data_IF_705467136841
#
_entry.id   IF_705467136841
#
_cell.length_a   1.000
_cell.length_b   1.000
_cell.length_c   1.000
_cell.angle_alpha   90.00
_cell.angle_beta   90.00
_cell.angle_gamma   90.00
#
_symmetry.space_group_name_H-M   'P 1'
#
loop_
_entity.id
_entity.type
_entity.pdbx_description
1 polymer ?
#
# COMPACT_ATOMS: atom_id res chain seq x y z
N UNK A 1 2.65 -42.96 38.23
CA UNK A 1 4.51 -42.91 37.66
C UNK A 1 4.00 -41.52 36.68
N UNK A 2 3.74 -40.52 37.01
CA UNK A 2 3.19 -39.33 36.01
C UNK A 2 3.93 -37.89 36.66
N UNK A 3 4.77 -37.56 36.59
CA UNK A 3 5.45 -36.44 37.26
C UNK A 3 6.92 -36.34 37.18
N UNK A 4 7.71 -37.28 36.13
CA UNK A 4 8.74 -37.15 35.65
C UNK A 4 9.38 -37.06 34.77
N UNK A 5 9.04 -35.97 33.53
CA UNK A 5 9.36 -35.61 32.89
C UNK A 5 8.98 -33.97 32.35
N UNK A 6 9.44 -33.13 33.39
CA UNK A 6 9.00 -32.13 33.36
C UNK A 6 10.44 -30.85 34.28
N UNK A 7 11.18 -31.15 32.96
CA UNK A 7 12.55 -30.62 33.53
C UNK A 7 13.61 -30.65 32.38
N UNK A 8 13.57 -30.51 31.16
CA UNK A 8 14.31 -30.01 30.38
C UNK A 8 13.61 -30.09 28.62
N UNK A 9 12.90 -28.19 28.50
CA UNK A 9 14.18 -27.45 27.54
C UNK A 9 13.35 -26.10 27.90
N UNK A 10 13.41 -25.71 29.48
CA UNK A 10 13.21 -24.02 29.40
C UNK A 10 14.33 -23.45 29.82
N UNK A 11 15.30 -23.37 28.81
CA UNK A 11 17.17 -22.45 28.53
C UNK A 11 17.39 -22.31 27.29
N UNK A 12 16.37 -21.14 26.85
CA UNK A 12 17.17 -20.67 25.28
C UNK A 12 15.59 -19.91 25.42
N UNK A 13 15.69 -18.25 26.35
CA UNK A 13 14.89 -17.47 25.90
C UNK A 13 15.94 -16.29 26.17
N UNK A 14 15.96 -15.47 25.90
CA UNK A 14 16.64 -14.39 25.81
C UNK A 14 18.49 -13.95 25.77
N UNK A 15 18.28 -13.75 24.42
CA UNK A 15 19.46 -13.25 23.27
C UNK A 15 19.37 -13.24 22.11
N UNK A 16 19.23 -12.32 21.50
CA UNK A 16 18.42 -11.86 20.14
C UNK A 16 17.36 -10.94 19.68
N UNK A 17 16.79 -10.11 20.72
CA UNK A 17 16.21 -8.60 20.42
C UNK A 17 16.74 -8.14 20.50
N UNK A 18 17.82 -7.75 19.55
CA UNK A 18 18.52 -6.49 19.05
C UNK A 18 17.90 -6.10 17.59
N UNK A 19 17.20 -4.52 18.01
CA UNK A 19 16.43 -4.15 16.78
C UNK A 19 17.39 -4.10 15.68
N UNK A 20 17.31 -5.44 14.97
CA UNK A 20 17.01 -5.14 13.15
C UNK A 20 16.48 -4.12 12.56
N UNK A 21 16.66 -3.12 12.08
CA UNK A 21 16.24 -2.01 11.23
C UNK A 21 15.36 -2.99 9.77
N UNK A 22 14.27 -3.91 10.37
CA UNK A 22 13.69 -3.76 9.25
C UNK A 22 12.36 -2.91 9.31
N UNK A 23 11.11 -3.05 8.48
CA UNK A 23 9.92 -2.49 8.26
C UNK A 23 9.18 -2.79 9.07
N UNK A 24 8.14 -2.13 9.29
CA UNK A 24 7.02 -2.58 10.49
C UNK A 24 5.71 -2.47 9.58
N UNK A 25 4.98 -3.70 10.07
CA UNK A 25 3.14 -3.48 9.36
C UNK A 25 2.70 -1.96 9.23
N UNK A 26 2.37 -1.36 10.62
CA UNK A 26 2.33 -0.13 10.09
C UNK A 26 3.19 0.85 9.73
N UNK A 27 4.38 0.71 9.33
CA UNK A 27 5.25 1.51 8.15
C UNK A 27 4.73 1.37 6.75
N UNK A 28 4.88 -0.03 6.33
CA UNK A 28 4.16 -0.32 5.12
C UNK A 28 2.61 -0.25 4.80
N UNK A 29 1.77 0.02 6.11
CA UNK A 29 0.42 0.22 5.92
C UNK A 29 0.48 1.93 5.62
N UNK A 30 0.87 2.41 6.67
CA UNK A 30 1.20 4.32 6.11
C UNK A 30 1.52 4.45 5.12
N UNK A 31 2.59 4.08 4.05
CA UNK A 31 3.33 4.03 2.67
C UNK A 31 2.41 3.72 1.50
N UNK A 32 1.41 2.27 2.06
CA UNK A 32 0.63 1.87 1.50
C UNK A 32 -0.86 3.31 1.08
N UNK A 33 -0.75 3.55 2.17
CA UNK A 33 -2.14 4.64 2.08
C UNK A 33 -1.69 5.97 1.72
N UNK A 34 -0.30 6.40 1.55
CA UNK A 34 0.25 7.50 1.00
C UNK A 34 -0.55 7.48 -0.53
N UNK A 35 0.55 6.20 -0.70
CA UNK A 35 0.36 6.15 -2.59
C UNK A 35 -0.86 6.34 -2.80
N UNK A 36 -1.82 5.72 -2.18
CA UNK A 36 -3.10 5.34 -2.60
C UNK A 36 -3.67 7.06 -2.54
N UNK A 37 -3.35 7.99 -1.83
CA UNK A 37 -3.81 9.37 -1.80
C UNK A 37 -3.01 10.19 -2.79
N UNK A 38 -1.61 9.77 -2.99
CA UNK A 38 -1.07 10.60 -4.13
C UNK A 38 -1.71 9.78 -5.40
N UNK A 39 -2.12 8.95 -5.72
CA UNK A 39 -2.43 8.25 -6.77
C UNK A 39 -3.90 9.48 -7.11
N UNK A 40 -4.91 9.49 -6.13
CA UNK A 40 -5.87 9.69 -6.30
C UNK A 40 -5.61 11.80 -6.67
N UNK A 41 -4.87 12.15 -5.72
CA UNK A 41 -4.76 13.57 -6.40
C UNK A 41 -4.18 13.43 -7.22
N UNK A 42 -2.99 12.80 -7.92
CA UNK A 42 -2.92 12.88 -9.36
C UNK A 42 -4.07 12.52 -10.57
N UNK A 43 -5.03 11.54 -10.36
CA UNK A 43 -5.83 11.66 -10.88
C UNK A 43 -6.81 12.89 -11.11
N UNK A 44 -7.09 13.06 -9.98
CA UNK A 44 -8.36 14.12 -9.57
C UNK A 44 -7.63 15.78 -10.25
N UNK A 45 -6.56 15.62 -10.27
CA UNK A 45 -5.69 17.08 -10.87
C UNK A 45 -5.58 17.24 -12.71
N UNK A 46 -5.96 15.78 -12.93
CA UNK A 46 -6.02 15.89 -14.52
C UNK A 46 -7.20 16.47 -15.20
N UNK A 47 -6.93 17.57 -15.83
CA UNK A 47 -8.49 18.46 -16.42
C UNK A 47 -7.77 18.37 -17.85
N UNK A 48 -6.96 18.31 -18.53
CA UNK A 48 -6.68 18.97 -19.80
C UNK A 48 -5.29 18.32 -19.84
N UNK A 49 -5.47 18.09 -21.24
CA UNK A 49 -3.96 17.50 -22.00
C UNK A 49 -2.22 17.86 -21.56
N UNK A 50 -2.30 19.40 -20.89
CA UNK A 50 -0.47 19.29 -20.54
C UNK A 50 -1.35 18.65 -18.73
N UNK A 51 -2.10 18.81 -18.15
CA UNK A 51 -1.95 17.86 -16.67
C UNK A 51 -1.89 16.80 -17.27
N UNK A 52 -2.66 15.63 -18.35
CA UNK A 52 -3.00 14.62 -18.59
C UNK A 52 -1.24 14.23 -18.26
N UNK A 53 -0.53 14.87 -19.59
CA UNK A 53 1.03 14.78 -20.19
C UNK A 53 2.42 15.03 -18.71
N UNK A 54 1.39 15.54 -17.77
CA UNK A 54 2.11 16.10 -16.65
C UNK A 54 2.28 15.14 -15.39
N UNK A 55 1.28 14.28 -15.35
CA UNK A 55 0.44 13.20 -14.75
C UNK A 55 1.30 12.16 -15.38
N UNK A 56 1.85 12.11 -16.01
CA UNK A 56 2.29 9.93 -16.51
C UNK A 56 3.35 9.94 -15.54
N UNK A 57 4.55 11.00 -16.06
CA UNK A 57 5.94 9.91 -14.53
C UNK A 57 5.54 10.25 -13.65
N UNK A 58 3.86 11.14 -12.87
CA UNK A 58 3.78 10.83 -11.09
C UNK A 58 2.82 9.59 -11.37
N UNK A 59 2.29 9.35 -12.53
CA UNK A 59 1.94 8.19 -11.83
C UNK A 59 2.69 6.99 -11.98
N UNK A 60 3.83 6.03 -12.99
CA UNK A 60 5.18 6.05 -12.85
C UNK A 60 5.86 5.70 -11.02
N UNK A 61 5.89 6.90 -10.81
CA UNK A 61 6.82 6.97 -9.48
C UNK A 61 5.65 6.13 -8.41
N UNK A 62 4.40 6.66 -8.48
CA UNK A 62 3.74 6.10 -7.43
C UNK A 62 3.88 4.52 -7.92
N UNK A 63 3.39 4.10 -9.17
CA UNK A 63 3.65 2.65 -9.43
C UNK A 63 4.45 2.17 -8.41
N UNK A 64 5.94 2.55 -8.57
CA UNK A 64 7.31 1.99 -8.22
C UNK A 64 6.87 1.79 -6.43
N UNK A 65 6.69 3.38 -6.30
CA UNK A 65 6.25 2.85 -5.18
C UNK A 65 5.17 1.86 -4.21
N UNK A 66 4.09 1.82 -5.27
CA UNK A 66 3.23 0.78 -4.69
C UNK A 66 4.18 -0.87 -4.65
N UNK A 67 4.60 -1.46 -5.90
CA UNK A 67 5.34 -2.17 -5.99
C UNK A 67 6.54 -2.71 -4.94
N UNK A 68 6.97 -1.40 -4.31
CA UNK A 68 8.28 -1.11 -3.43
C UNK A 68 7.42 -1.87 -2.21
N UNK A 69 6.54 -1.21 -1.91
CA UNK A 69 5.51 -1.08 -0.57
C UNK A 69 5.07 -2.85 -0.91
N UNK A 70 4.36 -3.52 -1.79
CA UNK A 70 4.26 -4.57 -2.02
C UNK A 70 5.25 -5.81 -1.36
N UNK A 71 6.73 -5.61 -2.00
CA UNK A 71 7.48 -6.51 -1.87
C UNK A 71 8.07 -6.19 -0.31
N UNK A 72 7.85 -4.72 0.29
CA UNK A 72 8.47 -4.76 2.39
C UNK A 72 7.64 -5.38 2.71
N UNK A 73 6.16 -5.42 1.92
CA UNK A 73 5.26 -6.06 2.88
C UNK A 73 4.96 -7.67 3.39
N UNK A 74 5.74 -8.62 2.24
CA UNK A 74 5.87 -9.72 2.01
C UNK A 74 7.27 -10.18 3.07
N UNK A 75 8.15 -8.93 3.35
CA UNK A 75 9.01 -9.27 4.19
C UNK A 75 9.04 -9.15 5.99
N UNK A 76 7.39 -8.02 5.96
CA UNK A 76 7.18 -8.07 7.46
C UNK A 76 6.39 -9.27 8.14
N UNK A 77 6.73 -8.96 9.16
CA UNK A 77 6.22 -9.99 10.08
C UNK A 77 4.68 -9.58 10.23
N UNK A 78 3.78 -10.49 10.62
CA UNK A 78 2.50 -10.55 10.55
C UNK A 78 2.05 -9.62 11.83
N UNK A 79 1.19 -9.07 11.84
CA UNK A 79 0.90 -8.00 13.59
C UNK A 79 0.00 -9.57 14.05
N UNK A 80 -0.06 -8.74 14.74
CA UNK A 80 -0.66 -9.14 15.98
C UNK A 80 -2.47 -9.25 15.67
N UNK A 81 -3.20 -9.73 16.65
CA UNK A 81 -4.94 -9.11 16.15
C UNK A 81 -5.29 -8.37 16.90
N UNK A 82 -4.53 -7.57 17.42
CA UNK A 82 -5.08 -6.18 18.16
C UNK A 82 -4.68 -4.96 17.05
N UNK A 83 -2.64 -4.98 16.38
CA UNK A 83 -2.21 -4.20 15.40
C UNK A 83 -3.25 -4.32 13.92
N UNK A 84 -3.95 -5.93 13.77
CA UNK A 84 -4.80 -6.01 12.46
C UNK A 84 -5.78 -5.47 12.69
N UNK A 85 -6.45 -5.80 13.72
CA UNK A 85 -7.75 -4.85 13.63
C UNK A 85 -7.70 -3.58 13.34
N UNK A 86 -6.80 -2.69 14.09
CA UNK A 86 -6.37 -1.38 13.74
C UNK A 86 -6.34 -0.82 12.28
N UNK A 87 -5.37 -1.72 11.72
CA UNK A 87 -4.77 -1.47 10.32
C UNK A 87 -5.73 -1.52 9.14
N UNK A 88 -7.19 -2.68 9.87
CA UNK A 88 -8.20 -2.98 9.11
C UNK A 88 -9.65 -1.46 9.17
N UNK A 89 -9.29 -0.80 10.52
CA UNK A 89 -10.10 0.13 10.74
C UNK A 89 -9.62 1.24 10.05
N UNK A 90 -8.04 1.66 10.07
CA UNK A 90 -7.90 2.51 9.09
C UNK A 90 -7.84 2.43 7.46
N UNK A 91 -8.07 1.28 7.43
CA UNK A 91 -7.90 0.80 5.95
C UNK A 91 -9.45 1.44 5.19
N UNK A 92 -10.45 1.01 6.25
CA UNK A 92 -11.63 1.32 5.58
C UNK A 92 -12.10 2.66 5.74
N UNK A 93 -11.30 3.63 6.81
CA UNK A 93 -11.17 5.51 6.77
C UNK A 93 -10.84 5.69 5.23
N UNK A 94 -9.58 5.04 5.31
CA UNK A 94 -8.82 5.45 3.84
C UNK A 94 -9.65 4.88 2.54
N UNK A 95 -10.17 3.83 2.65
CA UNK A 95 -11.04 3.53 1.62
C UNK A 95 -12.33 4.51 1.17
N UNK A 96 -12.65 5.04 2.29
CA UNK A 96 -14.43 5.95 2.15
C UNK A 96 -13.75 7.62 1.80
N UNK A 97 -12.52 7.81 2.09
CA UNK A 97 -11.39 8.77 2.14
C UNK A 97 -11.92 8.75 0.25
N UNK A 98 -10.82 8.03 0.23
CA UNK A 98 -9.98 8.45 -1.35
C UNK A 98 -10.77 7.43 -2.44
N UNK A 99 -11.21 6.67 -2.35
CA UNK A 99 -12.19 5.63 -3.36
C UNK A 99 -13.13 6.54 -4.53
N UNK A 100 -13.94 7.15 -3.60
CA UNK A 100 -15.04 8.36 -4.25
C UNK A 100 -14.06 9.07 -5.28
N UNK A 101 -13.18 9.61 -4.79
CA UNK A 101 -12.24 10.60 -5.76
C UNK A 101 -11.59 9.50 -6.71
N UNK A 102 -10.94 8.51 -6.48
CA UNK A 102 -10.96 7.52 -7.72
C UNK A 102 -12.12 7.18 -8.05
N UNK A 103 -13.04 7.09 -8.15
CA UNK A 103 -13.99 6.26 -9.18
C UNK A 103 -14.36 7.63 -9.87
N UNK A 104 -14.90 9.12 -9.15
CA UNK A 104 -14.87 10.08 -10.01
C UNK A 104 -14.10 10.55 -10.75
N UNK A 105 -13.00 10.87 -11.13
CA UNK A 105 -11.93 10.86 -11.41
C UNK A 105 -11.58 9.68 -12.76
N UNK A 106 -11.72 8.54 -12.65
CA UNK A 106 -12.00 7.94 -13.61
C UNK A 106 -13.73 7.58 -14.38
N UNK A 107 -14.19 7.63 -13.81
CA UNK A 107 -15.25 8.28 -14.70
C UNK A 107 -15.06 9.63 -15.65
N UNK A 108 -14.91 10.59 -14.66
CA UNK A 108 -14.19 12.52 -15.73
C UNK A 108 -13.82 11.49 -17.14
N UNK A 109 -12.59 11.27 -16.90
CA UNK A 109 -11.41 10.59 -17.40
C UNK A 109 -11.70 9.40 -18.74
N UNK A 110 -12.48 8.68 -18.27
CA UNK A 110 -13.65 7.88 -19.42
C UNK A 110 -14.15 8.22 -20.20
N UNK A 111 -14.83 9.51 -19.89
CA UNK A 111 -15.68 10.40 -20.39
C UNK A 111 -14.96 11.68 -21.61
N UNK A 112 -13.36 11.24 -21.98
CA UNK A 112 -12.09 12.26 -21.96
C UNK A 112 -11.15 11.22 -23.40
N UNK A 113 -11.62 10.38 -24.20
CA UNK A 113 -10.75 9.25 -24.66
C UNK A 113 -9.51 10.17 -24.89
N UNK A 114 -8.99 11.40 -25.47
CA UNK A 114 -8.25 11.81 -25.91
C UNK A 114 -7.11 12.10 -24.64
N UNK A 115 -7.87 12.46 -23.17
CA UNK A 115 -6.68 12.22 -21.93
C UNK A 115 -6.63 10.90 -21.61
N UNK A 116 -7.05 9.94 -21.61
CA UNK A 116 -7.24 8.63 -21.60
C UNK A 116 -6.00 7.72 -22.21
N UNK A 117 -5.92 8.33 -23.62
CA UNK A 117 -5.13 7.95 -24.43
C UNK A 117 -3.17 8.43 -24.10
N UNK A 118 -3.62 9.32 -23.13
CA UNK A 118 -2.03 9.49 -22.93
C UNK A 118 -1.78 9.24 -21.80
N UNK A 119 -2.96 8.78 -20.57
CA UNK A 119 -2.61 8.23 -19.18
C UNK A 119 -2.67 6.60 -19.62
N UNK A 120 -3.01 5.78 -20.63
CA UNK A 120 -3.49 4.41 -20.68
C UNK A 120 -1.96 3.74 -20.39
N UNK A 121 -1.29 3.90 -21.29
CA UNK A 121 0.46 3.57 -20.66
C UNK A 121 1.07 3.60 -19.61
N UNK A 122 0.71 4.35 -18.72
CA UNK A 122 0.97 4.92 -17.76
C UNK A 122 0.65 3.88 -16.55
N UNK A 123 -0.94 3.42 -16.84
CA UNK A 123 -2.28 3.08 -15.88
C UNK A 123 -2.22 1.65 -16.62
N UNK A 124 -1.45 0.71 -17.41
CA UNK A 124 -1.52 -0.37 -18.00
C UNK A 124 -0.76 -1.41 -17.08
N UNK A 125 -1.29 -2.48 -16.51
CA UNK A 125 -0.81 -3.45 -15.48
C UNK A 125 -0.55 -2.85 -13.91
N UNK A 126 -1.20 -2.33 -13.37
CA UNK A 126 -1.24 -1.68 -12.31
C UNK A 126 -2.07 -2.62 -11.46
N UNK A 127 -2.81 -3.64 -11.73
CA UNK A 127 -3.30 -4.70 -10.70
C UNK A 127 -2.22 -5.88 -10.90
N UNK A 128 -0.86 -5.34 -11.23
CA UNK A 128 0.20 -6.00 -10.95
C UNK A 128 0.93 -5.28 -10.08
N UNK A 129 1.07 -4.40 -9.41
CA UNK A 129 1.80 -4.31 -8.64
C UNK A 129 1.87 -4.20 -6.99
N UNK A 130 0.68 -4.91 -6.67
CA UNK A 130 0.45 -5.55 -5.38
C UNK A 130 0.81 -7.04 -5.47
#
# INVERSE_FOLDING_TARGET
MKTMMLMLVLAVSLAGGCGGGGDSAEGVFADMTANLREMSEILTSVTDEASAKSAVPRIEAVRAKMRDCARRARAVRRPDAATEKRLDEAMLAVQREVMPAIADARQRLMAQPPLMAILAPALQGMEHDL
#
